data_IF_853370932814
#
_entry.id   IF_853370932814
#
_cell.length_a   1.000
_cell.length_b   1.000
_cell.length_c   1.000
_cell.angle_alpha   90.00
_cell.angle_beta   90.00
_cell.angle_gamma   90.00
#
_symmetry.space_group_name_H-M   'P 1'
#
loop_
_entity.id
_entity.type
_entity.pdbx_description
1 polymer ?
#
# COMPACT_ATOMS: atom_id res chain seq x y z
N UNK A 1 -21.01 3.85 -29.64
CA UNK A 1 -21.03 5.32 -28.76
C UNK A 1 -21.41 4.77 -27.68
N UNK A 2 -19.87 4.61 -26.78
CA UNK A 2 -19.91 3.75 -25.48
C UNK A 2 -20.88 4.14 -24.45
N UNK A 3 -21.99 3.73 -23.76
CA UNK A 3 -22.57 4.51 -22.72
C UNK A 3 -21.43 4.64 -21.57
N UNK A 4 -21.11 6.20 -21.19
CA UNK A 4 -20.75 5.90 -20.13
C UNK A 4 -21.61 6.22 -18.90
N UNK A 5 -21.95 5.33 -18.25
CA UNK A 5 -22.25 5.51 -16.81
C UNK A 5 -22.00 6.47 -15.85
N UNK A 6 -21.59 7.70 -15.60
CA UNK A 6 -21.82 8.59 -14.83
C UNK A 6 -21.22 7.98 -13.60
N UNK A 7 -19.95 8.04 -13.22
CA UNK A 7 -20.22 7.93 -11.29
C UNK A 7 -20.48 8.68 -10.30
N UNK A 8 -21.77 8.55 -9.69
CA UNK A 8 -21.73 9.64 -8.50
C UNK A 8 -20.71 9.73 -7.52
N UNK A 9 -21.66 10.61 -6.77
CA UNK A 9 -20.23 11.15 -5.95
C UNK A 9 -20.93 9.83 -4.53
N UNK A 10 -21.66 9.98 -4.09
CA UNK A 10 -22.17 8.64 -3.40
C UNK A 10 -21.78 7.24 -3.74
N UNK A 11 -21.48 6.89 -5.11
CA UNK A 11 -20.83 5.53 -5.57
C UNK A 11 -19.07 6.00 -5.14
N UNK A 12 -18.75 6.83 -5.51
CA UNK A 12 -17.39 7.05 -5.16
C UNK A 12 -16.94 7.51 -3.66
N UNK A 13 -17.95 7.88 -3.17
CA UNK A 13 -17.09 7.79 -1.35
C UNK A 13 -17.69 6.51 -0.74
N UNK A 14 -18.18 5.71 -1.44
CA UNK A 14 -18.61 3.98 -1.17
C UNK A 14 -17.52 3.36 -1.69
N UNK A 15 -17.45 3.62 -2.95
CA UNK A 15 -16.22 3.05 -3.30
C UNK A 15 -14.66 3.33 -2.67
N UNK A 16 -14.61 4.66 -2.21
CA UNK A 16 -13.26 4.83 -1.35
C UNK A 16 -13.27 4.19 -0.15
N UNK A 17 -14.30 4.56 0.81
CA UNK A 17 -14.53 3.70 2.25
C UNK A 17 -14.31 2.05 1.84
N UNK A 18 -14.73 1.48 0.89
CA UNK A 18 -14.36 -0.11 0.90
C UNK A 18 -12.91 -0.45 0.42
N UNK A 19 -12.19 0.26 -0.55
CA UNK A 19 -11.32 -0.04 -0.57
C UNK A 19 -10.23 0.18 0.18
N UNK A 20 -10.26 1.20 1.40
CA UNK A 20 -9.66 1.83 2.43
C UNK A 20 -10.07 0.50 3.74
N UNK A 21 -11.20 0.28 4.21
CA UNK A 21 -11.53 -0.73 4.92
C UNK A 21 -11.12 -2.20 4.80
N UNK A 22 -9.86 -2.36 3.90
CA UNK A 22 -9.39 -3.83 3.26
C UNK A 22 -10.33 -4.57 2.80
N UNK A 23 -12.07 -4.18 2.29
CA UNK A 23 -12.73 -5.29 1.59
C UNK A 23 -11.89 -6.13 0.74
N UNK A 24 -12.32 -7.33 0.43
CA UNK A 24 -12.35 -8.20 -0.50
C UNK A 24 -12.70 -7.91 -1.88
N UNK A 25 -11.63 -8.76 -3.10
CA UNK A 25 -12.59 -7.57 -4.46
C UNK A 25 -13.77 -8.05 -4.74
N UNK A 26 -14.09 -8.82 -4.72
CA UNK A 26 -15.50 -10.35 -4.68
C UNK A 26 -16.63 -9.23 -3.95
N UNK A 27 -16.28 -9.01 -2.72
CA UNK A 27 -17.08 -8.37 -1.83
C UNK A 27 -17.40 -6.58 -2.54
N UNK A 28 -16.66 -6.19 -2.85
CA UNK A 28 -16.60 -4.61 -4.02
C UNK A 28 -17.07 -4.77 -5.12
N UNK A 29 -16.90 -6.05 -5.69
CA UNK A 29 -18.24 -6.51 -7.01
C UNK A 29 -18.98 -6.66 -6.65
N UNK A 30 -20.01 -7.52 -5.56
CA UNK A 30 -20.87 -7.88 -5.26
C UNK A 30 -22.08 -6.34 -4.78
N UNK A 31 -21.13 -5.42 -4.30
CA UNK A 31 -21.75 -4.57 -3.96
C UNK A 31 -21.78 -3.38 -4.63
N UNK A 32 -20.92 -3.55 -5.61
CA UNK A 32 -21.04 -2.94 -7.12
C UNK A 32 -21.98 -3.98 -8.62
N UNK A 33 -22.86 -4.88 -8.66
CA UNK A 33 -23.53 -5.15 -9.35
C UNK A 33 -23.90 -4.99 -10.29
N UNK A 34 -24.44 -3.57 -10.54
CA UNK A 34 -24.40 -2.73 -11.84
C UNK A 34 -22.98 -2.43 -12.71
N UNK A 35 -22.12 -2.65 -12.02
CA UNK A 35 -20.16 -1.73 -13.03
C UNK A 35 -19.77 -3.57 -13.04
N UNK A 36 -19.28 -3.67 -13.97
CA UNK A 36 -18.20 -4.50 -14.58
C UNK A 36 -16.68 -4.19 -13.21
N UNK A 37 -15.84 -5.30 -12.63
CA UNK A 37 -14.80 -5.41 -12.81
C UNK A 37 -13.88 -4.55 -12.95
N UNK A 38 -13.94 -4.09 -14.27
CA UNK A 38 -12.86 -3.32 -15.10
C UNK A 38 -12.87 -2.22 -15.17
N UNK A 39 -14.47 -1.47 -15.03
CA UNK A 39 -15.10 -0.18 -14.68
C UNK A 39 -14.73 0.25 -12.96
N UNK A 40 -14.68 -0.72 -12.36
CA UNK A 40 -14.30 -0.48 -10.63
C UNK A 40 -12.81 -0.22 -10.82
N UNK A 41 -12.06 -1.23 -10.91
CA UNK A 41 -10.33 -0.74 -10.99
C UNK A 41 -10.57 0.25 -11.62
N UNK A 42 -10.68 0.46 -12.70
CA UNK A 42 -9.84 2.16 -13.57
C UNK A 42 -10.75 3.16 -13.12
N UNK A 43 -11.71 3.01 -12.03
CA UNK A 43 -12.00 4.45 -11.26
C UNK A 43 -11.14 4.53 -10.21
N UNK A 44 -11.11 3.10 -9.34
CA UNK A 44 -10.85 3.43 -8.31
C UNK A 44 -8.93 4.18 -8.43
N UNK A 45 -8.42 3.23 -9.29
CA UNK A 45 -6.91 3.71 -10.22
C UNK A 45 -7.10 5.32 -10.65
N UNK A 46 -8.13 5.95 -10.92
CA UNK A 46 -8.47 7.59 -11.31
C UNK A 46 -8.45 8.22 -10.09
N UNK A 47 -8.78 7.03 -9.36
CA UNK A 47 -9.18 8.43 -8.09
C UNK A 47 -8.08 7.96 -6.92
N UNK A 48 -6.52 7.52 -7.01
CA UNK A 48 -5.41 7.13 -6.80
C UNK A 48 -5.78 5.97 -5.37
N UNK A 49 -6.47 5.05 -5.19
CA UNK A 49 -6.77 4.72 -4.60
C UNK A 49 -6.55 3.01 -4.85
N UNK A 50 -5.60 2.38 -3.41
CA UNK A 50 -4.85 1.26 -3.31
C UNK A 50 -5.24 0.49 -2.27
N UNK A 51 -5.94 -0.78 -2.63
CA UNK A 51 -5.95 -1.57 -1.80
C UNK A 51 -4.94 -1.74 -0.82
N UNK A 52 -4.98 -1.90 0.93
CA UNK A 52 -4.03 -2.71 1.91
C UNK A 52 -3.49 -4.10 1.38
N UNK A 53 -2.57 -4.82 1.37
CA UNK A 53 -2.53 -6.05 0.72
C UNK A 53 -2.59 -7.06 1.95
N UNK A 54 -4.12 -7.49 2.02
CA UNK A 54 -4.21 -8.67 3.16
C UNK A 54 -3.44 -9.91 2.81
N UNK A 55 -2.44 -9.67 2.01
CA UNK A 55 -1.29 -11.00 1.74
C UNK A 55 -0.15 -10.77 2.74
N UNK A 56 -0.50 -9.97 3.55
CA UNK A 56 0.69 -9.88 4.66
C UNK A 56 0.88 -11.17 5.26
N UNK A 57 -0.08 -11.78 6.03
CA UNK A 57 0.30 -12.82 6.74
C UNK A 57 0.97 -14.39 6.40
N UNK A 58 2.05 -13.93 6.59
CA UNK A 58 3.20 -14.70 7.23
C UNK A 58 3.99 -15.67 5.84
N UNK A 59 4.80 -14.76 5.31
CA UNK A 59 6.10 -15.92 5.96
C UNK A 59 7.34 -14.94 4.97
N UNK A 60 8.56 -14.97 6.50
CA UNK A 60 9.93 -14.88 6.11
C UNK A 60 10.26 -15.13 4.74
N UNK A 61 10.96 -13.84 4.36
CA UNK A 61 12.61 -13.78 3.92
C UNK A 61 13.18 -12.22 3.93
N UNK A 62 13.68 -11.41 4.36
CA UNK A 62 14.22 -10.30 4.23
C UNK A 62 13.07 -9.15 3.77
N UNK A 63 12.27 -8.07 4.79
CA UNK A 63 11.61 -7.04 4.53
C UNK A 63 13.02 -6.27 4.15
N UNK A 64 13.97 -6.10 4.69
CA UNK A 64 15.15 -5.53 5.08
C UNK A 64 16.46 -6.08 4.34
N UNK A 65 16.95 -5.40 3.83
CA UNK A 65 18.11 -5.28 2.72
C UNK A 65 19.72 -4.03 3.56
N UNK A 66 20.35 -4.85 3.84
CA UNK A 66 21.70 -4.41 4.88
C UNK A 66 22.76 -3.84 3.68
N UNK A 67 22.71 -2.28 3.15
CA UNK A 67 23.80 -1.83 2.64
C UNK A 67 24.90 -1.69 3.42
N UNK A 68 26.36 -2.45 2.55
CA UNK A 68 27.61 -1.73 3.65
C UNK A 68 28.33 -1.25 2.33
N UNK A 69 28.66 -0.10 2.37
CA UNK A 69 29.78 0.59 1.46
C UNK A 69 31.08 0.34 1.98
N UNK A 70 31.27 -1.08 2.25
CA UNK A 70 32.76 -1.80 2.73
C UNK A 70 33.68 -0.95 3.48
N UNK A 71 33.30 0.23 4.35
CA UNK A 71 34.29 1.42 4.95
C UNK A 71 34.35 1.83 6.35
N UNK A 72 32.83 0.28 7.02
CA UNK A 72 32.64 0.62 8.26
C UNK A 72 32.11 1.81 9.12
N UNK A 73 31.59 2.52 7.99
CA UNK A 73 30.41 3.65 8.03
C UNK A 73 28.88 3.19 8.01
N UNK A 74 27.99 3.63 8.77
CA UNK A 74 26.76 3.90 8.15
C UNK A 74 26.15 2.81 7.58
N UNK A 75 25.57 1.95 7.90
CA UNK A 75 24.88 0.82 7.55
C UNK A 75 23.60 1.57 7.15
N UNK A 76 23.29 1.37 6.20
CA UNK A 76 21.55 1.85 4.96
C UNK A 76 20.90 0.85 4.92
N UNK A 77 19.76 0.79 5.71
CA UNK A 77 18.77 -0.25 5.35
C UNK A 77 17.85 0.10 4.31
N UNK A 78 17.54 -1.00 3.37
CA UNK A 78 16.33 -1.02 2.12
C UNK A 78 14.84 -1.75 3.26
N UNK A 79 13.62 -1.13 3.51
CA UNK A 79 13.05 -1.70 3.56
C UNK A 79 11.74 -1.75 2.57
N UNK A 80 11.04 -2.81 2.34
CA UNK A 80 10.26 -3.61 1.64
C UNK A 80 8.75 -3.13 2.36
N UNK A 81 8.19 -2.28 1.49
CA UNK A 81 7.10 -1.64 2.36
C UNK A 81 5.86 -3.14 1.80
N UNK A 82 4.98 -3.48 2.81
CA UNK A 82 4.20 -4.26 3.02
C UNK A 82 2.89 -4.07 2.18
N UNK A 83 2.48 -2.57 2.20
CA UNK A 83 1.52 -2.09 1.35
C UNK A 83 0.93 -2.07 0.01
N UNK A 84 2.11 -2.03 -0.58
CA UNK A 84 2.31 -1.57 -1.94
C UNK A 84 3.59 -1.79 -2.45
N UNK A 85 4.44 -2.97 -1.71
CA UNK A 85 5.84 -3.24 -2.45
C UNK A 85 6.79 -2.55 -2.75
N UNK A 86 6.85 -0.78 -2.69
CA UNK A 86 7.86 -0.43 -2.58
C UNK A 86 9.24 -0.68 -1.52
N UNK A 87 10.51 -0.20 -2.18
CA UNK A 87 11.57 0.13 -1.36
C UNK A 87 11.96 1.68 -0.76
N UNK A 88 12.27 1.49 0.29
CA UNK A 88 12.13 2.70 1.40
C UNK A 88 13.60 2.52 2.00
N UNK A 89 14.52 3.78 2.03
CA UNK A 89 15.72 3.95 3.03
C UNK A 89 15.32 4.34 3.87
N UNK A 90 15.75 3.80 5.11
CA UNK A 90 16.04 4.12 6.32
C UNK A 90 17.65 4.18 6.58
N UNK A 91 17.41 5.67 7.23
CA UNK A 91 19.17 5.93 7.88
C UNK A 91 19.14 5.57 9.08
N UNK A 92 20.02 4.93 9.95
CA UNK A 92 20.34 3.99 10.96
C UNK A 92 21.24 5.37 12.13
N UNK A 93 20.98 6.96 11.65
CA UNK A 93 22.09 7.76 12.48
C UNK A 93 20.96 7.85 13.44
N UNK A 94 19.95 7.57 14.25
CA UNK A 94 19.57 8.27 15.45
C UNK A 94 19.46 7.92 17.28
N UNK A 95 20.04 8.07 17.86
CA UNK A 95 19.84 7.71 19.35
C UNK A 95 18.42 7.62 19.53
N UNK A 96 17.73 6.67 19.64
CA UNK A 96 15.99 6.52 20.47
C UNK A 96 15.07 5.74 19.36
N UNK A 97 14.81 4.78 20.55
CA UNK A 97 14.45 2.81 20.59
C UNK A 97 13.20 2.97 19.51
N UNK A 98 12.85 4.31 18.85
CA UNK A 98 11.19 3.82 18.08
C UNK A 98 11.52 4.48 16.93
N UNK A 99 12.19 3.91 15.78
CA UNK A 99 12.47 4.18 14.16
C UNK A 99 11.25 3.78 13.55
N UNK A 100 10.32 4.33 13.19
CA UNK A 100 9.02 4.28 12.49
C UNK A 100 9.41 4.85 11.04
N UNK A 101 9.02 4.39 10.35
CA UNK A 101 9.30 5.01 8.52
C UNK A 101 8.32 4.60 7.89
N UNK A 102 7.67 5.51 7.27
CA UNK A 102 6.59 6.01 6.65
C UNK A 102 7.14 5.51 5.15
N UNK A 103 5.94 4.76 4.42
CA UNK A 103 6.30 4.57 3.16
C UNK A 103 5.48 5.52 2.33
N UNK A 104 6.59 6.42 1.12
CA UNK A 104 6.18 8.54 0.25
C UNK A 104 5.24 7.62 -0.64
N UNK A 105 4.61 6.26 -0.63
CA UNK A 105 3.96 6.10 -2.29
C UNK A 105 2.59 5.35 -2.00
N UNK A 106 2.82 4.79 -0.32
CA UNK A 106 1.07 4.62 0.11
C UNK A 106 0.94 4.95 1.42
N UNK A 107 1.74 5.43 2.04
CA UNK A 107 1.42 6.13 3.61
C UNK A 107 1.79 4.99 4.60
N UNK A 108 1.80 3.67 4.45
CA UNK A 108 1.99 2.69 5.18
C UNK A 108 3.36 2.82 5.90
N UNK A 109 2.82 2.97 7.61
CA UNK A 109 4.06 2.88 8.40
C UNK A 109 4.64 1.48 8.76
N UNK A 110 5.94 1.30 9.05
CA UNK A 110 6.38 0.35 9.06
C UNK A 110 7.51 0.98 10.74
N UNK A 111 6.91 0.12 11.84
CA UNK A 111 7.68 -0.05 13.20
C UNK A 111 8.79 -0.84 13.20
N UNK A 112 10.18 -0.98 13.16
CA UNK A 112 11.33 -1.71 13.13
C UNK A 112 11.67 -1.66 14.71
N UNK A 113 12.10 -2.56 15.05
CA UNK A 113 12.96 -2.85 16.08
C UNK A 113 14.34 -3.61 15.75
N UNK A 114 15.85 -3.40 15.85
CA UNK A 114 16.29 -3.59 15.82
C UNK A 114 16.94 -4.95 16.79
#
# INVERSE_FOLDING_TARGET
MSRQSLWTEEETKRLRLLYISGTSFEEIEEEFSTRSSNAIRLKASRLGLRRPNMLASVNSSQNTLRISDGNGGIEDLLFKCGGCGSWMHANLNGEADDRTIICSRCQTILRYVV
#
